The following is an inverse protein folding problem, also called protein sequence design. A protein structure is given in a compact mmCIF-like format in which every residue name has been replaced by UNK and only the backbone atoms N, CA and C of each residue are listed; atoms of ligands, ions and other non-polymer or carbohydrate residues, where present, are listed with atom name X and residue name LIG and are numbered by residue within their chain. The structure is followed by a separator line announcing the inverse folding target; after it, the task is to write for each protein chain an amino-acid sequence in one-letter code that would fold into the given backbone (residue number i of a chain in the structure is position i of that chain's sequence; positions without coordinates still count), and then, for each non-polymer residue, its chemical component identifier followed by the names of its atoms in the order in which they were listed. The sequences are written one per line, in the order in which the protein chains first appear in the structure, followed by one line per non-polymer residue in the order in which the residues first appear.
data_IF_913501688110
#
_entry.id   IF_913501688110
#
_cell.length_a   1.000
_cell.length_b   1.000
_cell.length_c   1.000
_cell.angle_alpha   90.00
_cell.angle_beta   90.00
_cell.angle_gamma   90.00
#
_symmetry.space_group_name_H-M   'P 1'
#
loop_
_entity.id
_entity.type
_entity.pdbx_description
1 polymer ?
#
# COMPACT_ATOMS: atom_id res chain seq x y z
N UNK A 1 -28.43 9.75 -22.37
CA UNK A 1 -28.46 8.78 -21.60
C UNK A 1 -27.82 9.60 -20.06
N UNK A 2 -28.26 10.25 -19.12
CA UNK A 2 -27.49 10.90 -18.24
C UNK A 2 -26.61 10.32 -17.12
N UNK A 3 -25.21 10.40 -17.06
CA UNK A 3 -23.92 9.64 -16.44
C UNK A 3 -23.78 10.99 -15.45
N UNK A 4 -25.30 11.20 -14.77
CA UNK A 4 -25.65 11.88 -13.72
C UNK A 4 -24.64 10.82 -12.11
N UNK A 5 -24.93 9.72 -12.13
CA UNK A 5 -25.31 9.28 -11.03
C UNK A 5 -23.45 9.22 -10.04
N UNK A 6 -22.66 9.63 -11.10
CA UNK A 6 -21.06 9.58 -10.25
C UNK A 6 -20.94 11.29 -10.38
N UNK A 7 -21.72 12.29 -10.73
CA UNK A 7 -21.35 13.45 -10.42
C UNK A 7 -21.29 13.71 -8.76
N UNK A 8 -20.01 13.44 -8.47
CA UNK A 8 -19.63 14.43 -7.44
C UNK A 8 -19.35 15.80 -7.44
N UNK A 9 -19.80 16.71 -6.89
CA UNK A 9 -19.36 18.50 -6.53
C UNK A 9 -18.15 18.64 -6.16
N UNK A 10 -17.19 17.92 -7.46
CA UNK A 10 -15.48 18.39 -6.62
C UNK A 10 -15.22 19.84 -6.05
N UNK A 11 -15.05 20.44 -5.33
CA UNK A 11 -14.62 21.43 -5.04
C UNK A 11 -13.16 21.54 -4.49
N UNK A 12 -12.03 21.46 -5.07
CA UNK A 12 -10.93 21.07 -5.10
C UNK A 12 -10.64 22.45 -3.97
N UNK A 13 -10.45 21.95 -2.79
CA UNK A 13 -9.66 22.60 -1.87
C UNK A 13 -8.19 23.01 -1.70
N UNK A 14 -7.83 24.26 -1.25
CA UNK A 14 -6.06 24.59 -1.58
C UNK A 14 -5.01 23.17 -0.80
N UNK A 15 -5.72 22.24 0.35
CA UNK A 15 -4.99 21.28 0.27
C UNK A 15 -5.04 19.78 -0.36
N UNK A 16 -6.02 19.57 -0.88
CA UNK A 16 -6.19 18.62 -2.16
C UNK A 16 -5.55 19.02 -3.05
N UNK A 17 -5.60 20.70 -3.27
CA UNK A 17 -4.39 20.89 -4.88
C UNK A 17 -3.10 20.73 -4.60
N UNK A 18 -2.72 21.19 -2.88
CA UNK A 18 -1.63 20.93 -2.53
C UNK A 18 -1.00 19.28 -2.39
N UNK A 19 -1.64 18.67 -2.45
CA UNK A 19 -1.26 17.06 -2.17
C UNK A 19 -0.85 16.53 -3.35
N UNK A 20 -1.89 17.37 -4.75
CA UNK A 20 -2.08 16.74 -6.12
C UNK A 20 -0.75 17.18 -6.52
N UNK A 21 -0.13 18.21 -6.35
CA UNK A 21 1.33 19.02 -6.29
C UNK A 21 2.29 18.36 -6.29
N UNK A 22 2.45 17.74 -4.86
CA UNK A 22 3.78 16.93 -3.79
C UNK A 22 3.54 15.61 -5.09
N UNK A 23 2.04 14.84 -5.05
CA UNK A 23 2.18 13.40 -5.68
C UNK A 23 2.51 13.13 -7.22
N UNK A 24 2.67 14.46 -7.72
CA UNK A 24 2.76 14.94 -9.65
C UNK A 24 4.47 14.86 -9.52
N UNK A 25 4.36 15.89 -8.64
CA UNK A 25 5.93 16.40 -8.06
C UNK A 25 7.09 15.08 -8.00
N UNK A 26 6.51 14.00 -6.90
CA UNK A 26 7.31 12.54 -7.33
C UNK A 26 7.11 11.45 -8.39
N UNK A 27 6.22 11.96 -9.15
CA UNK A 27 6.01 11.23 -10.56
C UNK A 27 7.21 11.47 -11.22
N UNK A 28 6.94 12.89 -11.58
CA UNK A 28 7.82 13.27 -12.24
C UNK A 28 9.53 13.10 -12.22
N UNK A 29 9.71 12.98 -11.22
CA UNK A 29 11.23 12.30 -10.72
C UNK A 29 11.35 11.03 -10.75
N UNK A 30 10.44 10.11 -10.67
CA UNK A 30 10.37 8.65 -10.34
C UNK A 30 11.79 8.30 -11.40
N UNK A 31 11.29 8.62 -12.75
CA UNK A 31 12.12 8.05 -13.81
C UNK A 31 13.46 7.83 -13.55
N UNK A 32 13.96 9.15 -12.93
CA UNK A 32 15.92 8.96 -12.84
C UNK A 32 15.88 8.68 -11.47
N UNK A 33 15.30 8.31 -10.44
CA UNK A 33 14.99 7.84 -9.24
C UNK A 33 15.59 6.08 -9.47
N UNK A 34 14.35 5.39 -10.56
CA UNK A 34 14.38 3.86 -11.04
C UNK A 34 15.61 3.96 -11.29
N UNK A 35 16.23 4.71 -12.67
CA UNK A 35 17.52 4.17 -12.85
C UNK A 35 18.68 4.32 -12.41
N UNK A 36 18.82 4.99 -10.92
CA UNK A 36 19.84 5.07 -10.49
C UNK A 36 19.81 4.11 -9.11
N UNK A 37 18.55 3.52 -8.75
CA UNK A 37 18.26 2.66 -8.07
C UNK A 37 17.98 0.88 -8.47
N UNK A 38 18.57 0.61 -9.61
CA UNK A 38 17.72 -0.76 -10.19
C UNK A 38 18.07 -1.98 -9.77
N UNK A 39 19.46 -2.05 -9.20
CA UNK A 39 19.78 -3.23 -8.38
C UNK A 39 19.36 -3.03 -7.12
N UNK A 40 18.45 -2.32 -6.79
CA UNK A 40 17.91 -2.07 -5.00
C UNK A 40 16.25 -2.53 -5.44
N UNK A 41 15.25 -2.52 -6.75
CA UNK A 41 14.37 -2.23 -6.71
C UNK A 41 13.67 -3.61 -6.60
N UNK A 42 14.33 -4.97 -7.03
CA UNK A 42 13.85 -6.09 -7.17
C UNK A 42 14.07 -6.45 -5.59
N UNK A 43 14.74 -6.03 -4.74
CA UNK A 43 14.55 -5.89 -3.07
C UNK A 43 13.51 -5.60 -2.89
N UNK A 44 13.28 -3.98 -3.12
CA UNK A 44 12.00 -3.09 -2.93
C UNK A 44 10.92 -4.03 -2.84
N UNK A 45 10.90 -4.36 -3.76
CA UNK A 45 9.46 -4.97 -4.64
C UNK A 45 9.13 -6.71 -3.57
N UNK A 46 10.44 -7.37 -3.26
CA UNK A 46 10.30 -8.65 -2.85
C UNK A 46 9.38 -8.12 -1.17
N UNK A 47 10.40 -7.46 -0.36
CA UNK A 47 9.73 -6.46 0.54
C UNK A 47 8.32 -5.72 0.55
N UNK A 48 8.08 -5.14 -0.70
CA UNK A 48 6.62 -4.69 -0.43
C UNK A 48 5.69 -5.76 -0.21
N UNK A 49 6.07 -6.91 -1.31
CA UNK A 49 5.18 -8.19 -1.51
C UNK A 49 4.70 -9.10 0.11
N UNK A 50 5.85 -8.92 0.90
CA UNK A 50 5.75 -9.49 1.74
C UNK A 50 5.00 -8.96 2.96
N UNK A 51 5.55 -7.17 3.04
CA UNK A 51 4.16 -6.32 3.70
C UNK A 51 2.97 -6.24 3.14
N UNK A 52 2.99 -6.05 1.97
CA UNK A 52 1.56 -6.01 1.49
C UNK A 52 0.76 -7.54 2.39
N UNK A 53 1.32 -8.93 1.95
CA UNK A 53 0.53 -9.83 2.20
C UNK A 53 0.74 -9.81 3.99
N UNK A 54 1.54 -9.47 4.56
CA UNK A 54 1.64 -9.38 6.47
C UNK A 54 0.11 -8.35 6.73
N UNK A 55 -0.09 -7.26 5.97
CA UNK A 55 -1.00 -6.31 6.23
C UNK A 55 -2.49 -7.07 5.59
N UNK A 56 -2.58 -7.81 4.95
CA UNK A 56 -3.62 -8.01 4.44
C UNK A 56 -4.43 -9.52 5.61
N UNK A 57 -3.19 -9.69 5.96
CA UNK A 57 -3.59 -11.11 6.87
C UNK A 57 -3.98 -10.20 8.39
N UNK A 58 -2.97 -9.37 8.82
CA UNK A 58 -3.50 -8.78 10.06
C UNK A 58 -4.85 -7.47 10.11
N UNK A 59 -5.18 -7.20 8.80
CA UNK A 59 -6.73 -6.81 8.78
C UNK A 59 -7.48 -7.87 8.62
N UNK A 60 -7.10 -9.13 8.21
CA UNK A 60 -8.49 -9.85 8.17
C UNK A 60 -8.07 -10.76 9.78
N UNK A 61 -7.50 -10.04 10.62
CA UNK A 61 -7.51 -10.51 12.01
C UNK A 61 -6.38 -11.89 12.37
N UNK A 62 -5.60 -11.98 11.27
CA UNK A 62 -4.45 -12.91 11.12
C UNK A 62 -2.59 -12.43 11.69
N UNK A 63 -2.01 -12.92 12.49
CA UNK A 63 -0.71 -12.37 12.72
C UNK A 63 0.25 -13.71 11.90
N UNK A 64 1.04 -13.14 10.68
CA UNK A 64 2.41 -13.41 10.62
C UNK A 64 3.77 -13.42 10.21
N UNK A 65 4.73 -13.99 10.87
CA UNK A 65 5.56 -13.29 10.77
C UNK A 65 6.74 -13.36 9.20
N UNK A 66 7.09 -11.93 8.93
CA UNK A 66 7.88 -11.99 8.08
C UNK A 66 8.69 -13.00 7.04
N UNK A 67 9.06 -13.71 8.16
CA UNK A 67 9.81 -14.83 7.76
C UNK A 67 8.56 -16.25 7.38
N UNK A 68 7.67 -16.32 8.08
CA UNK A 68 6.48 -17.04 7.43
C UNK A 68 6.11 -17.15 6.39
N UNK A 69 5.53 -15.89 5.79
CA UNK A 69 5.43 -14.89 4.83
C UNK A 69 6.04 -15.68 3.48
N UNK A 70 7.63 -14.90 3.63
CA UNK A 70 8.61 -15.67 2.76
C UNK A 70 8.84 -17.05 2.48
N UNK A 71 8.59 -17.83 3.39
CA UNK A 71 8.25 -19.25 3.57
C UNK A 71 7.60 -19.47 2.59
N UNK A 72 6.47 -19.61 2.74
CA UNK A 72 5.02 -19.97 1.76
C UNK A 72 5.26 -19.25 0.49
N UNK A 73 5.36 -18.23 0.63
CA UNK A 73 5.70 -17.42 -1.31
C UNK A 73 6.91 -18.30 -1.79
N UNK A 74 8.22 -19.30 -1.32
CA UNK A 74 9.08 -19.79 -2.22
C UNK A 74 8.48 -21.38 -2.69
N UNK A 75 7.74 -22.30 -1.85
CA UNK A 75 6.86 -23.60 -1.65
C UNK A 75 5.94 -23.95 -1.15
N UNK A 76 5.57 -23.09 -1.04
CA UNK A 76 3.96 -23.85 -0.69
C UNK A 76 2.99 -24.11 -1.78
N UNK A 77 2.20 -24.96 -1.51
CA UNK A 77 1.23 -25.36 -2.41
C UNK A 77 -0.39 -25.09 -1.88
N UNK A 78 -0.80 -23.94 -2.02
CA UNK A 78 -2.23 -23.74 -1.78
C UNK A 78 -3.19 -25.10 -2.04
N UNK A 79 -4.33 -25.11 -0.89
CA UNK A 79 -5.50 -26.26 -0.57
C UNK A 79 -6.59 -25.50 0.04
N UNK A 80 -7.43 -26.36 -0.79
CA UNK A 80 -9.41 -26.02 0.09
C UNK A 80 -8.97 -26.55 1.71
N UNK A 81 -8.08 -27.46 1.88
CA UNK A 81 -8.10 -28.28 3.27
C UNK A 81 -7.37 -27.50 4.07
N UNK A 82 -6.46 -26.56 3.88
CA UNK A 82 -5.83 -25.33 4.60
C UNK A 82 -6.60 -24.85 5.62
N UNK A 83 -6.38 -24.29 6.58
CA UNK A 83 -6.56 -23.13 7.57
C UNK A 83 -7.16 -22.24 6.91
N UNK A 84 -8.09 -20.97 7.68
CA UNK A 84 -8.31 -20.26 7.30
C UNK A 84 -6.94 -19.22 6.71
N UNK A 85 -6.42 -18.92 7.53
CA UNK A 85 -5.39 -17.96 7.41
C UNK A 85 -4.47 -17.85 5.97
N UNK A 86 -4.41 -19.21 6.16
CA UNK A 86 -3.51 -19.84 4.53
C UNK A 86 -4.37 -19.77 3.70
N UNK A 87 -5.76 -19.99 3.79
CA UNK A 87 -6.69 -20.12 2.28
C UNK A 87 -6.61 -18.58 1.90
N UNK A 88 -7.05 -17.51 2.87
CA UNK A 88 -6.44 -16.22 2.77
C UNK A 88 -5.65 -15.93 1.65
N UNK A 89 -4.59 -15.87 2.57
CA UNK A 89 -3.30 -15.52 2.05
C UNK A 89 -3.05 -16.38 0.32
N UNK A 90 -3.37 -17.33 0.09
CA UNK A 90 -2.96 -17.92 -1.21
C UNK A 90 -4.15 -17.39 -2.07
N UNK A 91 -5.10 -17.17 -1.83
CA UNK A 91 -6.25 -15.95 -2.59
C UNK A 91 -5.45 -15.14 -3.07
N UNK A 92 -5.24 -14.37 -1.52
CA UNK A 92 -4.67 -13.37 -2.12
C UNK A 92 -3.12 -13.50 -3.28
N UNK A 93 -2.60 -13.80 -2.61
CA UNK A 93 -1.27 -14.11 -4.09
C UNK A 93 -1.58 -14.76 -4.97
N UNK A 94 -2.49 -15.73 -5.51
CA UNK A 94 -3.33 -16.14 -6.99
C UNK A 94 -3.74 -15.18 -7.41
N UNK A 95 -4.62 -14.09 -7.01
CA UNK A 95 -5.23 -13.11 -7.32
C UNK A 95 -4.44 -12.15 -7.88
N UNK A 96 -3.14 -11.88 -6.95
CA UNK A 96 -2.21 -10.41 -7.25
C UNK A 96 -1.47 -11.21 -8.63
N UNK A 97 -1.26 -12.86 -8.61
CA UNK A 97 -0.48 -13.51 -10.03
C UNK A 97 -1.30 -13.66 -11.25
N UNK A 98 -2.52 -13.86 -11.01
CA UNK A 98 -3.32 -13.89 -12.18
C UNK A 98 -3.64 -12.17 -13.25
N UNK A 99 -3.38 -11.15 -12.32
CA UNK A 99 -3.23 -10.18 -12.86
C UNK A 99 -2.30 -9.84 -13.36
N UNK A 100 -0.93 -9.96 -12.50
CA UNK A 100 0.46 -9.70 -13.26
C UNK A 100 0.79 -10.72 -14.39
N UNK A 101 0.10 -11.61 -14.36
CA UNK A 101 0.19 -12.23 -15.96
C UNK A 101 -0.06 -12.09 -16.98
N UNK A 102 -1.81 -11.47 -16.37
CA UNK A 102 -2.58 -11.13 -17.86
C UNK A 102 -2.28 -9.20 -17.91
N UNK A 103 -1.68 -8.63 -17.71
CA UNK A 103 -1.06 -7.50 -17.05
C UNK A 103 -1.60 -6.52 -18.56
N UNK A 104 -0.94 -7.12 -19.24
CA UNK A 104 -1.11 -6.13 -20.67
C UNK A 104 -2.55 -6.23 -21.51
N UNK A 105 -3.25 -7.49 -20.71
CA UNK A 105 -4.40 -7.00 -21.45
C UNK A 105 -5.55 -7.27 -20.34
N UNK A 106 -5.31 -6.91 -19.35
CA UNK A 106 -6.06 -6.79 -18.18
C UNK A 106 -7.13 -5.67 -18.25
N UNK A 107 -8.45 -5.55 -18.58
CA UNK A 107 -9.17 -4.61 -18.97
C UNK A 107 -10.20 -4.83 -17.51
N UNK A 108 -10.54 -3.30 -16.86
CA UNK A 108 -11.13 -2.94 -16.02
C UNK A 108 -12.54 -3.33 -16.46
N UNK A 109 -12.97 -4.60 -16.18
CA UNK A 109 -14.23 -4.62 -16.36
C UNK A 109 -15.34 -6.10 -15.70
N UNK A 110 -16.74 -6.14 -15.74
CA UNK A 110 -16.86 -7.08 -14.77
C UNK A 110 -16.66 -8.36 -15.44
N UNK A 111 -16.03 -9.27 -16.03
CA UNK A 111 -15.23 -10.27 -16.46
C UNK A 111 -14.52 -10.68 -15.70
N UNK A 112 -13.40 -9.69 -15.74
CA UNK A 112 -11.99 -9.50 -15.07
C UNK A 112 -12.14 -9.10 -14.05
N UNK A 113 -13.31 -8.11 -13.20
CA UNK A 113 -13.04 -8.26 -11.85
C UNK A 113 -14.06 -9.87 -11.03
N UNK A 114 -14.62 -10.05 -11.70
CA UNK A 114 -15.22 -11.54 -11.25
C UNK A 114 -14.03 -12.44 -11.34
N UNK A 115 -13.12 -12.65 -12.43
CA UNK A 115 -12.25 -13.48 -12.55
C UNK A 115 -11.04 -13.18 -11.21
N UNK A 116 -11.60 -12.07 -10.76
CA UNK A 116 -10.00 -11.33 -9.96
C UNK A 116 -10.71 -12.11 -8.44
N UNK A 117 -12.32 -11.72 -8.24
CA UNK A 117 -12.82 -12.27 -7.04
C UNK A 117 -12.55 -13.74 -6.86
N UNK A 118 -12.58 -14.54 -8.23
CA UNK A 118 -12.74 -16.17 -8.62
C UNK A 118 -11.64 -16.38 -7.87
N UNK A 119 -10.01 -15.63 -8.01
CA UNK A 119 -9.35 -16.34 -8.15
C UNK A 119 -8.77 -15.50 -6.25
N UNK A 120 -9.00 -14.67 -5.51
CA UNK A 120 -8.84 -14.33 -4.35
C UNK A 120 -9.74 -15.14 -3.56
N UNK A 121 -10.96 -16.61 -3.76
CA UNK A 121 -11.58 -16.82 -3.02
C UNK A 121 -11.87 -18.63 -3.32
N UNK A 122 -10.56 -18.86 -4.35
CA UNK A 122 -10.80 -20.22 -4.88
C UNK A 122 -10.23 -21.40 -3.91
N UNK A 123 -9.35 -20.59 -2.93
CA UNK A 123 -9.32 -21.87 -1.62
C UNK A 123 -10.10 -21.55 -0.39
N UNK A 124 -11.23 -20.97 -0.32
CA UNK A 124 -12.29 -20.74 0.29
C UNK A 124 -13.54 -21.73 -0.17
N UNK A 125 -13.80 -22.86 0.75
CA UNK A 125 -14.69 -23.51 0.35
C UNK A 125 -16.10 -23.15 0.84
N UNK A 126 -15.72 -22.54 2.02
CA UNK A 126 -17.03 -21.36 2.21
C UNK A 126 -18.14 -20.84 1.29
N UNK A 127 -17.09 -19.97 0.63
CA UNK A 127 -17.31 -19.16 -0.77
C UNK A 127 -17.36 -19.93 -1.94
N UNK A 128 -17.64 -20.88 -2.16
CA UNK A 128 -17.44 -21.63 -3.64
C UNK A 128 -18.85 -21.46 -4.11
N UNK A 129 -19.99 -20.95 -3.23
CA UNK A 129 -21.29 -20.65 -3.96
C UNK A 129 -21.85 -19.10 -4.49
N UNK A 130 -20.83 -18.22 -3.82
CA UNK A 130 -20.82 -17.08 -4.94
C UNK A 130 -19.25 -17.01 -5.25
N UNK A 131 -18.53 -18.19 -5.55
CA UNK A 131 -17.49 -17.23 -5.67
C UNK A 131 -17.34 -16.98 -7.51
N UNK A 132 -16.89 -15.52 -7.69
CA UNK A 132 -17.17 -15.07 -9.14
C UNK A 132 -18.33 -14.11 -9.71
N UNK A 133 -19.04 -14.51 -8.58
CA UNK A 133 -20.40 -13.98 -9.05
C UNK A 133 -20.70 -12.82 -7.69
N UNK A 134 -21.58 -11.48 -8.49
CA UNK A 134 -22.23 -10.78 -7.19
C UNK A 134 -22.74 -11.34 -6.56
N UNK A 135 -23.08 -10.31 -5.68
CA UNK A 135 -23.93 -10.77 -4.08
C UNK A 135 -25.42 -11.31 -4.46
N UNK A 136 -25.83 -12.07 -3.69
CA UNK A 136 -26.95 -12.49 -3.93
C UNK A 136 -27.91 -11.96 -2.60
N UNK A 137 -27.40 -11.76 -1.32
CA UNK A 137 -27.53 -11.44 0.09
C UNK A 137 -26.71 -10.07 0.28
N UNK A 138 -27.72 -9.00 1.26
CA UNK A 138 -27.18 -7.88 1.45
C UNK A 138 -26.00 -8.07 2.53
N UNK A 139 -25.02 -7.35 2.41
CA UNK A 139 -23.44 -7.61 3.03
C UNK A 139 -23.26 -5.95 3.36
N UNK A 140 -23.88 -5.66 4.21
CA UNK A 140 -24.03 -3.83 4.77
C UNK A 140 -22.33 -4.34 5.99
N UNK A 141 -21.39 -2.72 5.50
CA UNK A 141 -20.37 -3.21 6.55
C UNK A 141 -20.84 -3.10 8.24
N UNK A 142 -20.26 -3.93 8.63
CA UNK A 142 -20.36 -4.03 10.34
C UNK A 142 -19.14 -3.91 10.92
N UNK A 143 -18.75 -3.44 12.04
CA UNK A 143 -18.23 -3.38 13.08
C UNK A 143 -18.04 -4.59 14.45
N UNK A 144 -17.80 -5.42 14.64
CA UNK A 144 -18.13 -5.93 16.06
C UNK A 144 -17.37 -4.93 17.27
N UNK A 145 -18.29 -4.13 18.42
CA UNK A 145 -17.35 -3.99 19.25
C UNK A 145 -17.06 -4.47 20.59
N UNK A 146 -15.85 -4.02 21.48
CA UNK A 146 -15.45 -4.87 22.15
C UNK A 146 -16.42 -5.76 23.03
N UNK A 147 -17.96 -5.24 23.35
CA UNK A 147 -19.02 -5.72 24.06
C UNK A 147 -19.35 -6.94 23.29
N UNK A 148 -19.07 -7.39 22.31
CA UNK A 148 -19.78 -8.24 21.33
C UNK A 148 -20.97 -7.56 20.10
N UNK A 149 -21.02 -6.41 20.16
CA UNK A 149 -22.58 -5.85 19.58
C UNK A 149 -21.81 -5.32 18.53
N UNK A 150 -22.82 -5.44 17.16
CA UNK A 150 -22.47 -4.85 15.79
C UNK A 150 -22.69 -4.00 15.59
N UNK A 151 -22.11 -2.47 15.31
CA UNK A 151 -21.77 -1.40 14.74
C UNK A 151 -21.96 -0.96 13.52
N UNK A 152 -23.34 -0.93 12.64
CA UNK A 152 -23.31 -0.54 10.88
C UNK A 152 -22.42 0.68 10.69
N UNK A 153 -21.51 0.02 9.97
CA UNK A 153 -20.83 1.35 9.74
C UNK A 153 -21.39 1.77 8.28
N UNK A 154 -21.43 1.12 7.38
CA UNK A 154 -22.23 1.92 5.98
C UNK A 154 -23.88 0.69 5.47
N UNK A 155 -24.57 1.23 4.98
CA UNK A 155 -24.86 0.46 3.77
C UNK A 155 -24.69 0.01 2.48
N UNK A 156 -24.36 -1.08 1.73
CA UNK A 156 -23.87 -1.31 0.81
C UNK A 156 -25.10 -1.05 -0.30
N UNK A 157 -25.25 -1.64 -1.51
CA UNK A 157 -26.00 -1.34 -2.42
C UNK A 157 -26.58 -2.39 -2.04
N UNK A 158 -28.25 -2.90 -2.42
CA UNK A 158 -29.02 -3.67 -2.76
C UNK A 158 -28.21 -4.85 -3.59
N UNK A 159 -28.44 -6.15 -2.93
CA UNK A 159 -28.40 -7.10 -3.99
C UNK A 159 -28.97 -7.27 -5.25
N UNK A 160 -28.37 -7.97 -6.31
CA UNK A 160 -29.32 -8.38 -7.57
C UNK A 160 -29.39 -7.60 -8.49
N UNK A 161 -30.39 -6.73 -8.96
CA UNK A 161 -30.12 -5.46 -10.82
C UNK A 161 -29.69 -4.46 -9.82
N UNK A 162 -29.64 -3.97 -8.86
CA UNK A 162 -29.08 -2.45 -8.21
C UNK A 162 -27.44 -2.67 -8.15
N UNK A 163 -26.83 -3.74 -7.30
CA UNK A 163 -25.48 -4.32 -7.72
C UNK A 163 -24.80 -4.35 -9.08
N UNK A 164 -25.52 -4.80 -9.91
CA UNK A 164 -25.34 -5.07 -11.60
C UNK A 164 -25.29 -3.67 -11.86
N UNK A 165 -26.18 -2.84 -11.89
CA UNK A 165 -26.18 -1.70 -12.55
C UNK A 165 -25.58 -0.69 -11.96
N UNK A 166 -25.33 -0.59 -10.43
CA UNK A 166 -24.40 0.54 -10.26
C UNK A 166 -22.47 -0.01 -10.34
N UNK A 167 -22.64 -1.46 -10.28
CA UNK A 167 -21.31 -1.61 -10.98
C UNK A 167 -21.31 -1.44 -12.78
N UNK A 168 -22.17 -1.18 -13.77
CA UNK A 168 -21.91 -0.80 -14.72
C UNK A 168 -21.50 0.76 -14.86
N UNK A 169 -22.39 1.25 -14.27
CA UNK A 169 -22.48 2.79 -14.09
C UNK A 169 -20.83 3.50 -13.52
N UNK A 170 -20.47 2.38 -12.50
CA UNK A 170 -19.26 3.16 -12.33
C UNK A 170 -18.33 2.29 -13.47
N UNK A 171 -18.46 1.44 -14.12
CA UNK A 171 -17.32 0.92 -14.70
C UNK A 171 -17.53 2.38 -16.64
N UNK A 172 -18.98 2.30 -16.93
CA UNK A 172 -19.46 3.38 -18.06
C UNK A 172 -18.43 4.74 -17.18
N UNK A 173 -18.49 4.86 -16.28
CA UNK A 173 -18.16 6.76 -15.52
C UNK A 173 -16.60 6.71 -15.55
N UNK A 174 -15.77 5.33 -15.61
CA UNK A 174 -14.36 5.44 -15.71
C UNK A 174 -13.89 5.95 -16.55
N UNK A 175 -14.31 5.01 -18.11
CA UNK A 175 -14.50 4.89 -18.97
C UNK A 175 -14.47 6.40 -19.66
N UNK A 176 -15.73 6.66 -19.49
CA UNK A 176 -15.87 8.06 -20.55
C UNK A 176 -15.68 9.26 -19.70
N UNK A 177 -14.83 9.18 -18.44
CA UNK A 177 -14.39 10.88 -17.78
C UNK A 177 -13.18 10.80 -18.22
N UNK A 178 -12.74 12.28 -18.94
CA UNK A 178 -11.86 12.36 -19.54
C UNK A 178 -10.66 13.68 -18.81
N UNK A 179 -11.99 14.47 -17.78
CA UNK A 179 -11.71 15.36 -17.38
C UNK A 179 -10.96 15.67 -15.99
N UNK A 180 -11.34 14.51 -15.11
CA UNK A 180 -10.66 14.06 -13.50
C UNK A 180 -9.24 13.43 -13.64
N UNK A 181 -8.54 14.13 -13.03
CA UNK A 181 -7.02 13.58 -12.84
C UNK A 181 -6.57 12.32 -12.44
N UNK A 182 -5.74 11.44 -13.07
CA UNK A 182 -5.88 10.05 -13.11
C UNK A 182 -5.92 9.71 -11.32
N UNK A 183 -5.01 10.21 -10.41
CA UNK A 183 -5.26 9.35 -9.03
C UNK A 183 -6.44 10.01 -8.36
N UNK A 184 -7.08 10.80 -8.45
CA UNK A 184 -8.49 10.97 -7.80
C UNK A 184 -9.59 10.52 -8.63
N UNK A 185 -9.24 10.22 -10.02
CA UNK A 185 -9.92 8.44 -10.79
C UNK A 185 -9.89 7.53 -10.29
N UNK A 186 -8.90 7.36 -9.89
CA UNK A 186 -8.40 5.88 -9.03
C UNK A 186 -8.94 6.14 -7.82
N UNK A 187 -9.09 7.14 -7.04
CA UNK A 187 -9.64 7.29 -5.29
C UNK A 187 -10.81 7.34 -5.78
N UNK A 188 -11.66 7.98 -6.36
CA UNK A 188 -13.37 7.80 -6.48
C UNK A 188 -13.74 6.33 -6.94
N UNK A 189 -13.38 5.89 -8.07
CA UNK A 189 -13.13 4.38 -8.41
C UNK A 189 -13.75 3.39 -6.90
N UNK A 190 -12.51 3.23 -6.25
CA UNK A 190 -12.33 2.58 -5.31
C UNK A 190 -13.56 3.37 -3.62
N UNK A 191 -13.76 4.42 -4.37
CA UNK A 191 -14.00 4.52 -3.01
C UNK A 191 -16.25 4.10 -3.46
N UNK A 192 -16.28 4.52 -4.61
CA UNK A 192 -17.41 3.68 -5.34
C UNK A 192 -17.71 2.16 -4.97
N UNK A 193 -16.67 1.80 -5.33
CA UNK A 193 -16.50 0.26 -5.07
C UNK A 193 -16.99 -0.38 -4.05
N UNK A 194 -16.18 0.61 -2.75
CA UNK A 194 -16.37 -0.06 -1.49
C UNK A 194 -17.52 0.55 -0.80
N UNK A 195 -18.71 1.14 -1.59
CA UNK A 195 -20.14 1.44 -1.79
C UNK A 195 -20.82 0.29 -1.55
N UNK A 196 -20.44 0.37 -3.20
CA UNK A 196 -21.28 -0.43 -4.04
C UNK A 196 -21.12 -2.40 -3.07
N UNK A 197 -19.71 -2.63 -2.74
CA UNK A 197 -19.45 -3.97 -2.37
C UNK A 197 -20.37 -5.34 -2.80
N UNK A 198 -19.70 -5.31 -4.49
CA UNK A 198 -20.46 -6.14 -5.28
C UNK A 198 -20.36 -7.16 -4.95
N UNK A 199 -19.57 -7.69 -4.72
CA UNK A 199 -18.97 -9.42 -4.30
C UNK A 199 -19.66 -9.27 -2.62
N UNK A 200 -20.21 -10.84 -2.27
CA UNK A 200 -20.48 -11.36 -0.98
C UNK A 200 -19.33 -11.13 -0.03
N UNK A 201 -18.24 -11.58 -0.09
CA UNK A 201 -17.17 -11.61 0.28
C UNK A 201 -15.39 -11.02 -0.48
N UNK A 202 -14.39 -10.63 0.07
CA UNK A 202 -13.15 -10.14 -0.63
C UNK A 202 -13.37 -8.84 -1.01
N UNK A 203 -14.57 -7.74 -0.94
CA UNK A 203 -14.26 -6.81 -1.51
C UNK A 203 -13.53 -5.76 -0.92
N UNK A 204 -12.98 -5.87 0.18
CA UNK A 204 -11.78 -5.10 1.17
C UNK A 204 -10.38 -5.18 0.44
N UNK A 205 -9.95 -7.18 0.11
CA UNK A 205 -8.66 -7.40 -0.09
C UNK A 205 -8.93 -6.55 -2.06
N UNK A 206 -10.00 -7.21 -2.64
CA UNK A 206 -10.01 -6.70 -3.70
C UNK A 206 -9.76 -5.18 -4.18
N UNK A 207 -10.08 -4.01 -3.51
CA UNK A 207 -9.78 -2.61 -3.07
C UNK A 207 -8.68 -2.18 -3.83
N UNK A 208 -7.99 -3.22 -2.55
CA UNK A 208 -6.31 -3.18 -2.24
C UNK A 208 -5.63 -3.54 -3.98
N UNK A 209 -5.97 -4.65 -4.08
CA UNK A 209 -5.39 -4.78 -5.56
C UNK A 209 -5.56 -4.41 -6.67
N UNK A 210 -7.13 -3.88 -6.74
CA UNK A 210 -7.41 -2.64 -7.41
C UNK A 210 -6.71 -1.30 -7.35
N UNK A 211 -6.32 -0.96 -6.43
CA UNK A 211 -5.44 0.46 -6.69
C UNK A 211 -4.13 -0.21 -7.38
N UNK A 212 -4.02 -0.98 -6.66
CA UNK A 212 -2.57 -1.62 -7.66
C UNK A 212 -2.79 -1.95 -9.37
N UNK A 213 -3.72 -2.46 -9.50
CA UNK A 213 -3.89 -2.40 -10.85
C UNK A 213 -4.20 -1.00 -11.55
N UNK A 214 -5.11 -0.05 -11.32
CA UNK A 214 -5.20 1.00 -11.84
C UNK A 214 -4.34 2.22 -11.54
N UNK A 215 -3.40 1.62 -10.37
CA UNK A 215 -1.88 2.57 -10.36
C UNK A 215 -1.17 2.38 -11.90
N UNK A 216 -1.27 1.08 -11.79
CA UNK A 216 -0.30 0.36 -12.88
C UNK A 216 -0.69 0.74 -14.25
N UNK A 217 -1.60 0.71 -14.61
CA UNK A 217 -2.46 1.10 -16.03
C UNK A 217 -2.51 2.84 -16.08
N UNK A 218 -2.31 3.71 -15.18
CA UNK A 218 -2.00 4.90 -15.41
C UNK A 218 -0.65 5.31 -15.12
N UNK A 219 0.09 4.33 -15.52
CA UNK A 219 1.55 4.68 -15.27
C UNK A 219 2.75 5.15 -14.39
N UNK A 220 1.68 4.76 -13.06
CA UNK A 220 2.43 5.08 -11.79
C UNK A 220 3.39 4.01 -11.64
N UNK A 221 4.64 3.74 -12.18
CA UNK A 221 5.60 2.79 -12.34
C UNK A 221 6.46 2.21 -11.07
N UNK A 222 6.22 3.05 -10.44
CA UNK A 222 6.74 3.39 -8.72
C UNK A 222 5.69 2.33 -7.79
N UNK A 223 4.82 2.11 -7.97
CA UNK A 223 3.76 1.54 -7.21
C UNK A 223 3.63 0.31 -6.57
N UNK A 224 4.57 -0.91 -7.99
CA UNK A 224 4.95 -2.21 -7.33
C UNK A 224 6.00 -2.62 -6.24
N UNK A 225 6.61 -1.15 -5.86
CA UNK A 225 8.25 -0.96 -4.98
C UNK A 225 7.14 -0.67 -3.34
N UNK A 226 5.52 -0.77 -3.39
CA UNK A 226 5.17 -0.20 -1.70
C UNK A 226 4.10 -1.16 -1.30
N UNK A 227 3.84 -1.02 -0.38
CA UNK A 227 2.73 -1.62 0.41
C UNK A 227 1.50 -0.76 0.51
N UNK A 228 0.52 -0.58 -0.11
CA UNK A 228 -0.45 0.13 0.01
C UNK A 228 -1.63 -0.67 1.08
N UNK A 229 -1.72 -2.15 1.37
CA UNK A 229 -2.47 -2.51 2.17
C UNK A 229 -1.44 -1.94 3.44
N UNK A 230 -0.28 -1.49 3.82
CA UNK A 230 0.71 -1.45 5.01
C UNK A 230 0.06 -0.11 5.44
N UNK A 231 -0.05 0.87 4.80
CA UNK A 231 -0.42 2.21 4.38
C UNK A 231 -2.06 1.81 5.20
N UNK A 232 -2.65 1.16 4.56
CA UNK A 232 -4.30 0.99 5.32
C UNK A 232 -4.30 0.72 6.62
N UNK A 233 -3.56 -0.86 7.07
CA UNK A 233 -3.34 -0.95 8.02
C UNK A 233 -2.52 -0.27 9.41
N UNK A 234 -1.98 0.93 8.85
CA UNK A 234 -1.11 2.04 9.86
C UNK A 234 -2.30 3.04 9.98
N UNK A 235 -3.37 3.15 8.88
CA UNK A 235 -4.46 4.30 9.51
C UNK A 235 -5.36 3.23 9.34
N UNK A 236 -5.85 2.45 10.12
CA UNK A 236 -7.15 1.47 10.03
C UNK A 236 -8.57 2.37 10.37
N UNK A 237 -7.88 3.04 11.34
CA UNK A 237 -9.32 3.51 12.30
C UNK A 237 -9.39 4.61 11.40
N UNK A 238 -8.96 5.68 11.21
CA UNK A 238 -8.94 6.88 10.24
C UNK A 238 -9.68 6.10 8.71
N UNK A 239 -9.49 5.56 8.28
CA UNK A 239 -9.77 4.68 7.05
C UNK A 239 -11.65 4.89 7.30
N UNK A 240 -12.03 3.86 7.87
CA UNK A 240 -12.86 3.65 8.57
C UNK A 240 -14.01 4.42 9.01
N UNK A 241 -13.06 5.28 9.73
CA UNK A 241 -14.23 6.45 9.94
C UNK A 241 -14.28 7.79 8.67
N UNK A 242 -13.65 7.81 8.25
CA UNK A 242 -13.95 8.49 6.85
C UNK A 242 -14.83 7.95 5.88
N UNK A 243 -14.59 6.51 5.80
CA UNK A 243 -15.63 6.38 4.91
C UNK A 243 -16.85 6.28 5.54
N UNK A 244 -17.13 6.10 6.72
CA UNK A 244 -18.36 6.19 7.55
C UNK A 244 -19.22 7.46 7.33
N UNK A 245 -18.40 8.37 7.43
CA UNK A 245 -18.93 9.59 7.76
C UNK A 245 -18.93 10.46 6.19
N UNK A 246 -18.27 10.26 5.50
CA UNK A 246 -18.65 10.31 3.81
C UNK A 246 -19.81 9.66 3.39
N UNK A 247 -20.32 8.42 3.97
CA UNK A 247 -21.45 7.76 3.36
C UNK A 247 -22.56 8.03 4.08
N UNK A 248 -22.70 8.53 4.80
CA UNK A 248 -23.65 9.54 5.67
C UNK A 248 -25.03 10.29 4.80
N UNK A 249 -24.22 10.76 4.09
CA UNK A 249 -24.79 11.64 2.91
C UNK A 249 -24.80 10.93 1.75
N UNK A 250 -25.08 9.99 1.18
CA UNK A 250 -25.32 9.37 0.49
C UNK A 250 -26.65 9.38 -0.07
N UNK A 251 -27.20 9.48 -1.48
CA UNK A 251 -25.95 9.71 -2.25
C UNK A 251 -25.92 11.55 -3.12
N UNK A 252 -25.64 12.44 -1.59
CA UNK A 252 -25.46 13.79 -1.84
C UNK A 252 -23.93 14.05 -1.06
N UNK A 253 -23.06 13.02 -0.94
CA UNK A 253 -22.26 13.05 -0.61
C UNK A 253 -20.98 13.80 -0.47
N UNK A 254 -20.27 14.63 0.30
CA UNK A 254 -18.59 15.50 -0.20
C UNK A 254 -17.64 13.96 -0.11
N UNK A 255 -16.86 13.67 -0.87
CA UNK A 255 -16.16 12.77 -0.49
C UNK A 255 -14.28 13.66 -0.79
N UNK A 256 -14.52 14.88 -0.50
CA UNK A 256 -13.72 15.14 -0.28
C UNK A 256 -12.45 15.36 0.72
N UNK A 257 -13.18 14.34 2.03
CA UNK A 257 -12.42 13.69 3.07
C UNK A 257 -11.89 12.44 2.77
N UNK A 258 -12.63 11.68 2.10
CA UNK A 258 -11.88 10.27 1.35
C UNK A 258 -10.66 10.77 0.60
N UNK A 259 -10.96 11.69 -0.69
CA UNK A 259 -9.74 12.04 -1.15
C UNK A 259 -8.62 12.84 -0.62
N UNK A 260 -8.59 13.09 0.36
CA UNK A 260 -7.94 13.83 1.17
C UNK A 260 -6.98 12.95 1.64
N UNK A 261 -7.60 11.87 2.49
CA UNK A 261 -7.04 10.76 3.28
C UNK A 261 -6.20 9.74 2.10
N UNK A 262 -6.76 9.49 0.67
CA UNK A 262 -6.06 8.65 0.19
C UNK A 262 -4.93 9.38 -0.47
N UNK A 263 -5.25 10.37 -0.63
CA UNK A 263 -3.92 11.29 -1.29
C UNK A 263 -2.75 11.33 0.13
N UNK A 264 -3.08 11.44 1.18
CA UNK A 264 -2.56 11.68 1.96
C UNK A 264 -1.81 10.13 2.31
N UNK A 265 -2.44 9.07 2.08
CA UNK A 265 -1.90 7.65 1.94
C UNK A 265 -0.58 7.60 0.91
N UNK A 266 -0.89 8.15 -0.25
CA UNK A 266 -0.15 7.82 -1.65
C UNK A 266 1.07 8.56 -1.32
N UNK A 267 1.16 9.55 -0.76
CA UNK A 267 2.34 10.86 -0.51
C UNK A 267 3.08 10.19 0.75
N UNK A 268 2.71 9.69 1.72
CA UNK A 268 3.60 8.63 2.54
C UNK A 268 3.78 8.11 1.83
N UNK A 269 3.81 6.87 1.30
CA UNK A 269 4.12 5.88 0.41
C UNK A 269 5.11 6.59 -0.22
N UNK A 270 5.19 7.54 -1.08
CA UNK A 270 6.02 7.83 -2.13
C UNK A 270 7.40 8.79 -0.97
N UNK A 271 6.72 9.38 -0.20
CA UNK A 271 8.14 9.39 0.93
C UNK A 271 8.83 8.61 1.42
N UNK A 272 8.32 7.46 1.95
CA UNK A 272 8.55 6.11 2.46
C UNK A 272 9.84 5.54 1.33
N UNK A 273 9.27 5.71 -0.09
CA UNK A 273 9.98 4.70 -1.32
C UNK A 273 12.01 5.66 -1.25
N UNK A 274 11.15 7.41 -1.29
CA UNK A 274 12.07 7.79 -1.53
C UNK A 274 13.45 7.67 -0.47
N UNK A 275 13.03 7.74 0.44
CA UNK A 275 14.16 7.44 1.92
C UNK A 275 14.60 6.06 1.87
N UNK A 276 13.67 4.71 1.69
CA UNK A 276 14.31 3.49 1.50
C UNK A 276 15.24 3.71 0.21
N UNK A 277 15.13 4.49 -0.79
CA UNK A 277 15.98 4.63 -2.30
C UNK A 277 17.52 5.15 -1.84
N UNK A 278 16.83 6.36 -1.01
CA UNK A 278 18.35 7.28 -0.83
C UNK A 278 19.06 6.73 0.29
N UNK A 279 18.36 6.16 1.37
CA UNK A 279 19.01 5.63 2.90
C UNK A 279 19.99 4.41 1.92
N UNK A 280 19.66 3.61 0.81
CA UNK A 280 20.30 2.69 0.61
C UNK A 280 21.80 2.59 -0.44
N UNK A 281 21.31 4.38 -1.47
CA UNK A 281 21.90 4.64 -2.18
C UNK A 281 23.20 5.15 -1.33
N UNK A 282 22.85 5.61 -0.46
CA UNK A 282 24.13 6.20 0.78
C UNK A 282 24.59 4.95 1.10
N UNK A 283 24.62 4.02 1.43
CA UNK A 283 25.14 3.01 2.05
C UNK A 283 25.92 2.08 1.11
N UNK A 284 25.56 2.55 0.00
CA UNK A 284 26.14 1.55 -1.20
C UNK A 284 27.80 2.25 -1.25
N UNK A 285 27.32 3.27 -1.16
CA UNK A 285 28.52 4.56 -1.27
C UNK A 285 29.77 4.23 -0.35
N UNK A 286 29.15 3.58 0.80
CA UNK A 286 30.17 3.40 1.92
C UNK A 286 31.37 1.96 1.57
N UNK A 287 32.76 2.20 1.79
CA UNK A 287 33.62 1.26 1.97
C UNK A 287 33.26 -0.10 3.13
N UNK A 288 33.38 -1.21 3.17
CA UNK A 288 32.99 -2.12 4.37
C UNK A 288 34.03 -1.37 5.41
N UNK A 289 35.21 -0.80 5.22
CA UNK A 289 35.26 0.09 6.71
C UNK A 289 34.16 0.85 7.52
N UNK A 290 34.19 2.09 6.75
CA UNK A 290 32.64 2.74 6.66
C UNK A 290 31.63 2.00 7.08
N UNK A 291 30.79 1.30 6.11
CA UNK A 291 29.85 0.52 7.29
C UNK A 291 30.07 -0.34 8.47
N UNK A 292 31.25 -0.98 8.75
CA UNK A 292 31.45 -1.48 10.49
C UNK A 292 31.54 -0.24 11.42
N UNK A 293 32.80 0.64 10.61
CA UNK A 293 32.17 2.42 11.65
C UNK A 293 31.04 2.82 11.85
N UNK A 294 29.95 2.93 11.10
CA UNK A 294 28.57 3.25 11.17
C UNK A 294 27.65 1.97 12.12
N UNK A 295 27.70 1.13 11.96
CA UNK A 295 27.37 -0.01 12.90
C UNK A 295 27.33 -0.19 13.99
N UNK A 296 29.08 -0.05 14.33
CA UNK A 296 29.28 0.51 15.97
C UNK A 296 28.93 1.39 16.44
N UNK A 297 28.59 2.48 15.79
CA UNK A 297 28.35 3.72 16.46
C UNK A 297 26.49 3.73 16.75
N UNK A 298 26.17 2.64 16.27
CA UNK A 298 24.50 2.46 16.29
C UNK A 298 24.17 1.71 17.45
N UNK A 299 25.03 0.87 17.25
CA UNK A 299 25.10 -0.37 18.70
C UNK A 299 25.66 0.45 19.83
N UNK A 300 26.49 1.38 19.38
CA UNK A 300 27.00 2.65 20.69
C UNK A 300 26.55 3.78 20.88
N UNK A 301 25.50 4.30 20.61
CA UNK A 301 25.33 5.74 20.43
C UNK A 301 25.65 6.36 21.73
N UNK A 302 26.56 7.86 20.98
CA UNK A 302 27.56 8.81 22.36
C UNK A 302 28.89 7.75 22.22
N UNK A 303 29.25 7.21 21.45
CA UNK A 303 30.71 6.38 21.38
C UNK A 303 31.72 7.61 20.93
N UNK A 304 33.13 7.20 21.43
CA UNK A 304 34.03 8.02 20.84
C UNK A 304 34.80 7.90 19.92
N UNK A 305 35.70 8.59 18.86
CA UNK A 305 36.29 8.36 18.20
C UNK A 305 37.40 7.22 18.62
N UNK A 306 38.00 7.28 19.81
CA UNK A 306 39.16 6.46 20.40
C UNK A 306 38.54 4.70 20.88
N UNK A 307 37.27 4.40 21.06
CA UNK A 307 36.58 3.73 21.31
C UNK A 307 36.27 3.00 20.39
N UNK A 308 35.82 3.65 19.12
CA UNK A 308 35.39 3.17 17.66
C UNK A 308 36.41 2.55 17.41
N UNK A 309 38.08 3.15 17.69
CA UNK A 309 39.28 2.79 17.09
C UNK A 309 39.22 1.37 17.66
N UNK A 310 39.38 0.91 19.00
CA UNK A 310 39.18 -0.28 19.40
C UNK A 310 38.56 -1.32 19.40
N UNK A 311 37.49 -0.94 18.96
CA UNK A 311 36.10 -1.70 18.87
C UNK A 311 36.40 -2.25 17.23
N UNK A 312 36.46 -1.40 15.74
CA UNK A 312 36.64 -1.95 14.60
C UNK A 312 38.09 -2.28 14.70
N UNK A 313 39.35 -1.92 15.41
CA UNK A 313 40.26 -2.58 15.21
C UNK A 313 41.29 -1.30 13.84
N UNK A 314 40.71 -0.39 13.39
CA UNK A 314 41.25 0.99 12.54
C UNK A 314 42.26 1.66 12.97
N UNK A 315 43.08 1.68 12.56
CA UNK A 315 43.99 2.82 12.99
C UNK A 315 43.12 4.31 13.47
N UNK A 316 43.36 5.05 15.17
CA UNK A 316 42.43 6.67 15.38
C UNK A 316 42.92 7.60 14.20
N UNK A 317 43.73 7.91 13.38
CA UNK A 317 43.47 8.90 11.92
C UNK A 317 43.16 8.18 11.07
N UNK A 318 42.72 7.23 10.99
CA UNK A 318 41.73 6.88 9.43
C UNK A 318 40.30 6.71 10.37
N UNK A 319 39.92 6.45 11.48
CA UNK A 319 38.93 6.56 12.09
C UNK A 319 38.31 7.95 11.78
N UNK A 320 38.95 8.92 12.44
CA UNK A 320 38.93 10.33 12.20
C UNK A 320 38.67 10.81 10.87
N UNK A 321 39.39 10.47 10.11
CA UNK A 321 39.17 10.97 8.81
C UNK A 321 37.89 10.19 8.38
N UNK A 322 37.33 9.10 8.18
CA UNK A 322 35.99 8.36 8.38
C UNK A 322 34.93 9.07 8.91
N UNK A 323 34.97 9.33 10.44
CA UNK A 323 33.93 10.39 11.32
C UNK A 323 33.44 11.36 10.60
N UNK A 324 34.90 12.26 10.10
CA UNK A 324 34.58 13.80 9.45
C UNK A 324 33.83 13.97 8.04
N UNK A 325 34.32 12.29 7.51
CA UNK A 325 33.51 12.42 5.70
C UNK A 325 32.10 12.08 6.40
N UNK A 326 32.03 11.22 7.00
CA UNK A 326 30.31 10.72 7.64
C UNK A 326 29.76 11.68 8.52
N UNK A 327 30.26 12.52 9.07
CA UNK A 327 29.47 13.74 9.52
C UNK A 327 28.78 14.73 8.51
N UNK A 328 29.89 14.77 7.37
CA UNK A 328 29.81 15.78 6.47
C UNK A 328 29.08 15.21 5.54
N UNK A 329 28.70 13.98 5.27
CA UNK A 329 27.79 13.05 4.76
C UNK A 329 26.48 12.41 5.26
N UNK A 330 26.44 13.48 6.57
CA UNK A 330 25.08 13.07 7.25
C UNK A 330 24.89 11.79 7.80
N UNK A 331 25.67 11.11 7.96
CA UNK A 331 25.63 9.66 8.15
C UNK A 331 25.72 9.42 9.52
N UNK A 332 25.70 10.15 10.35
CA UNK A 332 26.20 9.81 11.92
C UNK A 332 26.23 11.76 12.17
N UNK A 333 25.77 12.14 13.19
CA UNK A 333 25.87 13.17 14.39
C UNK A 333 26.88 12.94 15.46
N UNK A 334 27.52 14.41 14.83
CA UNK A 334 28.66 14.66 15.94
C UNK A 334 28.56 15.34 17.31
N UNK A 335 28.09 15.23 18.67
CA UNK A 335 28.18 16.21 19.85
C UNK A 335 29.15 15.87 20.31
N UNK A 336 29.15 17.51 21.19
CA UNK A 336 30.61 18.04 21.63
C UNK A 336 31.48 18.69 21.02
N UNK A 337 32.53 19.40 21.98
CA UNK A 337 33.77 19.73 21.45
C UNK A 337 35.41 18.99 21.66
N UNK A 338 36.30 19.28 21.29
CA UNK A 338 37.73 18.57 21.55
C UNK A 338 37.76 17.21 21.37
N UNK A 339 37.78 17.24 22.75
CA UNK A 339 38.46 15.37 23.59
C UNK A 339 37.11 14.90 24.15
N UNK A 340 35.82 15.89 24.53
CA UNK A 340 34.48 15.11 24.16
C UNK A 340 33.29 15.30 23.48
N UNK A 341 33.78 14.87 21.88
CA UNK A 341 33.25 14.50 21.23
C UNK A 341 32.83 12.90 20.95
N UNK A 342 31.66 12.91 21.15
CA UNK A 342 30.76 11.84 20.94
C UNK A 342 29.55 12.01 19.54
N UNK A 343 29.68 10.53 19.06
CA UNK A 343 29.02 9.97 17.68
C UNK A 343 27.71 9.24 17.87
N UNK A 344 26.68 9.96 17.52
CA UNK A 344 25.91 9.24 17.05
C UNK A 344 25.17 8.68 16.12
#
# INVERSE_FOLDING_TARGET
MDLTAFKFNLVLDMELIRQLIVFERFDAIWSNLEKRSMNQLSVLRSKATTLSLGAVLRLEGFDWSEARIESFLMNYNFRKEDSSDVRIFGGYVHAESYFLENSLNFELNEPSLKDLQKNLLQFSPKDDWHCGDYKRINNNLEIVLPDGSKELVFRATEPGIHTIEAMKQLFDWYYADQNTIGILKIAIFIYEFLCIRPFQDGNGRLSYLMVKILMMQNNYSWFPYLSFEKEIEQNRQEYFTILKDTQKHRPAENIIGWLKFFMSCMINLQDNLKGNILTKTITTNLSVKEKKVCTIIKDNPGICSSEISKISGIPLPSIKKMLKKLVMQKFISKEGIGKATNYC
#
